data_IF_632061893409
#
_entry.id   IF_632061893409
#
_cell.length_a   1.000
_cell.length_b   1.000
_cell.length_c   1.000
_cell.angle_alpha   90.00
_cell.angle_beta   90.00
_cell.angle_gamma   90.00
#
_symmetry.space_group_name_H-M   'P 1'
#
loop_
_entity.id
_entity.type
_entity.pdbx_description
1 polymer ?
#
# COMPACT_ATOMS: atom_id res chain seq x y z
N UNK A 1 -14.02 -18.09 -4.07
CA UNK A 1 -12.95 -17.58 -3.45
C UNK A 1 -13.24 -16.24 -3.75
N UNK A 2 -13.60 -15.81 -2.62
CA UNK A 2 -13.59 -14.30 -2.54
C UNK A 2 -11.88 -13.77 -1.41
N UNK A 3 -11.84 -14.66 -0.82
CA UNK A 3 -10.06 -13.96 -0.33
C UNK A 3 -8.63 -14.06 -1.23
N UNK A 4 -8.75 -15.07 -2.16
CA UNK A 4 -7.87 -15.12 -3.05
C UNK A 4 -8.07 -13.64 -4.03
N UNK A 5 -9.14 -13.21 -4.60
CA UNK A 5 -9.55 -11.89 -5.20
C UNK A 5 -9.27 -11.11 -4.64
N UNK A 6 -9.33 -10.74 -3.01
CA UNK A 6 -8.93 -9.38 -2.15
C UNK A 6 -7.44 -9.54 -2.10
N UNK A 7 -6.74 -10.71 -1.96
CA UNK A 7 -5.04 -10.54 -1.64
C UNK A 7 -4.86 -10.41 -3.17
N UNK A 8 -4.78 -10.84 -4.19
CA UNK A 8 -5.14 -9.99 -5.87
C UNK A 8 -5.03 -8.44 -5.60
N UNK A 9 -6.06 -7.99 -5.16
CA UNK A 9 -6.43 -6.78 -5.00
C UNK A 9 -5.06 -6.02 -4.70
N UNK A 10 -4.81 -6.42 -3.25
CA UNK A 10 -4.19 -6.26 -2.00
C UNK A 10 -2.52 -5.81 -2.72
N UNK A 11 -2.13 -7.02 -3.86
CA UNK A 11 -1.03 -7.02 -4.44
C UNK A 11 -0.57 -5.80 -5.16
N UNK A 12 -2.00 -6.27 -6.28
CA UNK A 12 -1.88 -4.76 -7.21
C UNK A 12 -1.83 -3.53 -6.52
N UNK A 13 -2.45 -3.40 -5.98
CA UNK A 13 -2.49 -1.96 -5.09
C UNK A 13 -1.00 -1.71 -4.47
N UNK A 14 -0.35 -2.56 -3.64
CA UNK A 14 1.13 -2.68 -3.31
C UNK A 14 2.36 -2.28 -3.98
N UNK A 15 2.25 -2.54 -5.39
CA UNK A 15 2.45 -2.72 -6.44
C UNK A 15 2.47 -1.26 -6.86
N UNK A 16 1.10 -1.17 -7.07
CA UNK A 16 1.11 0.83 -7.84
C UNK A 16 1.24 1.90 -6.95
N UNK A 17 0.97 1.75 -5.55
CA UNK A 17 1.37 2.50 -4.66
C UNK A 17 2.76 2.99 -4.58
N UNK A 18 3.75 1.71 -4.31
CA UNK A 18 5.28 1.89 -4.65
C UNK A 18 5.65 2.83 -5.47
N UNK A 19 5.59 2.38 -6.87
CA UNK A 19 5.65 3.01 -7.80
C UNK A 19 4.98 4.72 -7.77
N UNK A 20 3.51 4.96 -7.61
CA UNK A 20 3.52 6.28 -7.13
C UNK A 20 3.86 6.80 -6.17
N UNK A 21 4.56 6.16 -5.00
CA UNK A 21 5.33 7.50 -4.06
C UNK A 21 6.42 7.28 -4.45
N UNK A 22 6.99 6.03 -5.56
CA UNK A 22 8.25 7.41 -5.62
C UNK A 22 8.45 8.15 -6.93
N UNK A 23 7.58 7.99 -7.68
CA UNK A 23 6.09 9.48 -8.23
C UNK A 23 6.62 10.55 -7.36
N UNK A 24 5.55 10.44 -6.66
CA UNK A 24 5.57 11.36 -5.68
C UNK A 24 6.97 12.03 -4.75
N UNK A 25 7.97 11.49 -5.04
CA UNK A 25 9.17 11.97 -3.94
C UNK A 25 9.83 13.23 -5.13
N UNK A 26 9.63 12.99 -6.29
CA UNK A 26 10.27 13.76 -7.41
C UNK A 26 9.40 15.13 -7.15
N UNK A 27 7.78 15.29 -6.65
CA UNK A 27 7.37 16.58 -6.87
C UNK A 27 7.63 17.67 -5.67
N UNK A 28 8.21 16.89 -4.43
CA UNK A 28 9.34 17.71 -3.16
C UNK A 28 10.55 18.13 -3.21
N UNK A 29 10.64 19.40 -2.57
CA UNK A 29 12.16 19.61 -2.59
C UNK A 29 12.38 18.85 -0.88
N UNK A 30 11.18 19.19 -0.39
CA UNK A 30 10.99 19.12 1.34
C UNK A 30 11.41 17.51 1.82
N UNK A 31 12.64 17.92 2.65
CA UNK A 31 12.99 16.29 2.85
C UNK A 31 12.51 15.64 4.25
N UNK A 32 11.39 16.60 4.85
CA UNK A 32 10.77 15.75 5.92
C UNK A 32 10.08 14.81 5.01
N UNK A 33 9.01 15.78 4.36
CA UNK A 33 8.46 14.90 2.90
C UNK A 33 8.67 13.77 2.52
N UNK A 34 10.02 14.21 1.64
CA UNK A 34 10.25 13.06 0.98
C UNK A 34 10.83 11.53 1.90
N UNK A 35 11.48 11.73 3.49
CA UNK A 35 11.57 10.89 3.84
C UNK A 35 10.72 10.05 4.45
N UNK A 36 9.27 10.79 4.33
CA UNK A 36 7.96 10.30 4.81
C UNK A 36 7.06 9.63 3.42
N UNK A 37 7.82 9.83 2.82
CA UNK A 37 6.90 9.60 1.21
C UNK A 37 8.20 7.66 0.98
N UNK A 38 8.93 8.32 1.23
CA UNK A 38 10.02 7.09 1.01
C UNK A 38 9.83 5.71 1.95
N UNK A 39 9.55 6.46 3.28
CA UNK A 39 9.12 5.08 3.93
C UNK A 39 7.46 4.62 3.30
N UNK A 40 6.81 5.25 3.23
CA UNK A 40 5.55 4.61 2.75
C UNK A 40 5.83 3.64 1.50
N UNK A 41 6.89 4.32 0.72
CA UNK A 41 7.23 3.46 -0.73
C UNK A 41 7.77 2.09 -0.23
N UNK A 42 8.86 2.33 0.70
CA UNK A 42 9.42 0.61 1.31
C UNK A 42 8.46 -0.10 2.07
N UNK A 43 7.44 0.49 2.67
CA UNK A 43 6.74 -0.36 3.21
C UNK A 43 5.71 -1.24 2.10
N UNK A 44 5.38 -0.31 1.16
CA UNK A 44 4.58 -0.72 0.07
C UNK A 44 5.33 -1.95 -0.66
N UNK A 45 6.84 -2.02 -0.70
CA UNK A 45 7.54 -3.18 -1.41
C UNK A 45 7.80 -4.65 -0.61
N UNK A 46 7.55 -4.22 1.14
CA UNK A 46 7.54 -5.34 1.74
C UNK A 46 6.04 -5.90 1.55
N UNK A 47 4.95 -5.02 1.43
CA UNK A 47 3.59 -5.75 1.67
C UNK A 47 3.25 -6.80 0.34
N UNK A 48 3.92 -5.71 -0.82
CA UNK A 48 3.56 -6.24 -1.81
C UNK A 48 4.67 -8.03 -1.64
N UNK A 49 6.01 -8.05 -1.47
CA UNK A 49 6.46 -9.20 -1.37
C UNK A 49 5.86 -10.13 0.03
N UNK A 50 5.22 -10.05 0.97
CA UNK A 50 4.54 -10.80 1.71
C UNK A 50 3.13 -10.95 1.18
N UNK A 51 2.56 -10.43 0.07
CA UNK A 51 1.74 -10.98 -0.10
C UNK A 51 1.38 -11.91 -1.59
N UNK A 52 2.43 -11.85 -2.15
CA UNK A 52 2.67 -12.18 -3.22
C UNK A 52 3.34 -13.74 -2.58
N UNK A 53 4.14 -14.12 -1.33
CA UNK A 53 4.49 -15.03 -0.67
C UNK A 53 3.17 -15.66 -0.30
N UNK A 54 2.03 -15.12 0.09
CA UNK A 54 1.06 -15.35 0.11
C UNK A 54 0.16 -15.71 -0.40
N UNK A 55 0.17 -15.29 -1.43
CA UNK A 55 -0.61 -16.24 -2.79
C UNK A 55 0.09 -17.03 -3.26
N UNK A 56 1.38 -17.59 -3.65
CA UNK A 56 1.96 -18.60 -4.12
C UNK A 56 2.18 -19.38 -3.04
N UNK A 57 1.73 -19.44 -1.74
CA UNK A 57 1.68 -20.79 -0.69
C UNK A 57 0.32 -21.08 -1.02
N UNK A 58 -0.85 -20.02 -1.09
CA UNK A 58 -2.02 -20.51 -1.90
C UNK A 58 -2.42 -20.91 -2.90
N UNK A 59 -1.64 -21.05 -3.91
CA UNK A 59 -2.20 -20.79 -5.71
C UNK A 59 -0.82 -21.79 -5.99
N UNK A 60 0.10 -22.35 -5.64
CA UNK A 60 1.46 -22.63 -6.37
C UNK A 60 2.46 -21.43 -6.86
N UNK A 61 1.95 -20.31 -7.32
CA UNK A 61 2.21 -19.82 -8.13
C UNK A 61 2.42 -18.50 -7.73
N UNK A 62 3.40 -17.53 -8.23
CA UNK A 62 3.32 -15.61 -8.14
C UNK A 62 2.01 -15.44 -9.11
N UNK A 63 1.35 -14.25 -8.33
CA UNK A 63 0.39 -13.28 -8.71
C UNK A 63 1.07 -12.87 -10.04
N UNK A 64 0.60 -12.76 -11.53
CA UNK A 64 1.11 -11.62 -12.68
C UNK A 64 0.27 -10.02 -12.34
N UNK A 65 1.33 -8.90 -12.55
CA UNK A 65 0.74 -7.56 -12.21
C UNK A 65 0.27 -6.72 -13.59
N UNK A 66 -1.05 -6.50 -13.56
CA UNK A 66 -1.07 -5.54 -14.35
C UNK A 66 -0.56 -4.34 -14.00
N UNK A 67 -0.16 -3.62 -15.06
CA UNK A 67 1.19 -2.01 -15.20
C UNK A 67 0.06 -1.44 -15.57
N UNK A 68 -0.56 -0.53 -14.60
CA UNK A 68 -1.31 0.72 -14.78
C UNK A 68 -0.93 2.17 -13.83
N UNK A 69 -0.47 3.10 -14.72
CA UNK A 69 -0.07 4.26 -13.89
C UNK A 69 -1.38 5.06 -13.15
N UNK A 70 -1.11 5.57 -12.55
CA UNK A 70 -1.56 6.57 -11.76
C UNK A 70 -0.73 8.05 -12.21
N UNK A 71 -2.13 8.75 -12.18
CA UNK A 71 -1.86 10.16 -12.87
C UNK A 71 -1.55 11.53 -11.74
N UNK A 72 -1.29 12.35 -11.16
CA UNK A 72 -2.04 13.40 -10.84
C UNK A 72 -1.37 14.82 -10.80
N UNK A 73 -2.06 15.86 -10.65
CA UNK A 73 -1.71 17.01 -11.69
C UNK A 73 -0.67 17.74 -10.22
N UNK A 74 -0.96 17.60 -9.33
CA UNK A 74 -0.45 18.70 -8.08
C UNK A 74 0.34 17.83 -7.04
N UNK A 75 1.34 17.92 -6.29
CA UNK A 75 1.88 17.58 -5.21
C UNK A 75 0.76 17.03 -4.00
N UNK A 76 0.36 18.47 -3.51
CA UNK A 76 -0.99 18.26 -3.20
C UNK A 76 -1.87 17.23 -3.11
N UNK A 77 -2.41 17.35 -4.16
CA UNK A 77 -3.18 16.48 -4.83
C UNK A 77 -2.45 14.67 -4.76
N UNK A 78 -1.29 14.38 -4.94
CA UNK A 78 -1.00 13.80 -4.86
C UNK A 78 -0.77 12.88 -3.42
N UNK A 79 -0.98 13.88 -2.75
CA UNK A 79 -0.44 13.12 -1.21
C UNK A 79 -1.99 13.07 -0.61
N UNK A 80 -2.92 13.78 -0.61
CA UNK A 80 -4.33 13.63 -1.02
C UNK A 80 -4.76 12.24 -1.35
N UNK A 81 -4.36 11.37 -2.79
CA UNK A 81 -4.49 10.49 -2.99
C UNK A 81 -3.93 9.48 -2.38
N UNK A 82 -2.57 9.56 -1.91
CA UNK A 82 -1.60 8.87 -1.06
C UNK A 82 -2.44 8.40 0.18
N UNK A 83 -3.18 9.86 1.06
CA UNK A 83 -3.69 9.66 2.34
C UNK A 83 -5.07 8.73 1.53
N UNK A 84 -5.95 9.26 1.25
CA UNK A 84 -7.24 8.53 1.09
C UNK A 84 -7.14 6.70 0.19
N UNK A 85 -5.71 6.22 -0.46
CA UNK A 85 -5.37 5.41 -0.57
C UNK A 85 -4.86 4.03 0.27
N UNK A 86 -4.46 4.85 1.35
CA UNK A 86 -4.02 4.45 2.70
C UNK A 86 -5.23 4.27 3.84
N UNK A 87 -5.68 4.97 3.86
CA UNK A 87 -7.65 4.50 4.77
C UNK A 87 -8.23 3.66 3.82
N UNK A 88 -8.10 3.01 2.54
CA UNK A 88 -8.51 2.28 2.15
C UNK A 88 -8.20 0.91 2.01
N UNK A 89 -7.08 0.97 2.38
CA UNK A 89 -6.14 -0.36 2.47
C UNK A 89 -6.51 -0.81 3.93
N UNK A 90 -6.58 0.32 4.52
CA UNK A 90 -6.55 0.00 6.11
C UNK A 90 -7.97 -1.11 6.47
N UNK A 91 -9.21 -0.51 5.51
CA UNK A 91 -10.30 -1.58 5.72
C UNK A 91 -9.82 -2.52 4.70
N UNK A 92 -10.01 -2.80 3.54
CA UNK A 92 -9.06 -3.63 2.98
C UNK A 92 -8.46 -4.86 3.76
N UNK A 93 -7.35 -4.48 4.09
CA UNK A 93 -6.75 -5.83 5.35
C UNK A 93 -6.95 -6.32 6.52
N UNK A 94 -7.96 -5.02 7.25
CA UNK A 94 -8.78 -5.71 8.34
C UNK A 94 -9.36 -6.74 7.93
N UNK A 95 -10.30 -6.41 6.60
CA UNK A 95 -11.11 -7.32 5.83
C UNK A 95 -10.40 -8.24 5.07
N UNK A 96 -9.18 -8.77 5.08
CA UNK A 96 -8.75 -9.66 4.25
C UNK A 96 -8.43 -10.50 5.97
N UNK A 97 -7.75 -10.34 6.68
CA UNK A 97 -7.31 -10.86 7.77
C UNK A 97 -8.88 -11.93 9.14
N UNK A 98 -9.49 -10.87 9.02
CA UNK A 98 -10.87 -11.30 9.30
C UNK A 98 -11.76 -12.74 8.56
N UNK A 99 -11.18 -12.44 7.26
CA UNK A 99 -11.86 -13.61 6.16
C UNK A 99 -10.44 -14.98 6.09
N UNK A 100 -9.46 -14.52 6.82
CA UNK A 100 -8.34 -15.65 6.32
C UNK A 100 -8.59 -17.22 6.87
N UNK A 101 -8.26 -17.72 6.34
CA UNK A 101 -8.68 -19.24 6.16
C UNK A 101 -7.48 -19.64 7.27
N UNK A 102 -6.75 -19.83 7.88
CA UNK A 102 -5.66 -20.40 8.20
C UNK A 102 -4.13 -19.53 8.95
N UNK A 103 -4.01 -19.76 9.75
CA UNK A 103 -2.48 -19.41 10.83
C UNK A 103 -1.49 -18.88 9.96
N UNK A 104 -0.94 -19.45 9.04
CA UNK A 104 0.30 -19.36 8.65
C UNK A 104 -0.20 -18.62 7.86
N UNK A 105 -0.62 -17.74 7.55
CA UNK A 105 -1.16 -16.71 6.44
C UNK A 105 -1.76 -15.47 7.36
N UNK A 106 -2.02 -15.36 8.47
CA UNK A 106 -2.24 -14.61 9.62
C UNK A 106 -1.24 -13.18 9.34
N UNK A 107 0.07 -13.86 9.71
CA UNK A 107 0.94 -12.61 10.22
C UNK A 107 1.32 -12.03 9.27
N UNK A 108 1.48 -12.14 7.69
CA UNK A 108 2.18 -11.01 6.75
C UNK A 108 0.67 -10.14 6.78
N UNK A 109 -0.50 -10.47 6.63
CA UNK A 109 -1.68 -9.92 6.73
C UNK A 109 -1.78 -8.92 8.07
N UNK A 110 -1.44 -9.29 9.18
CA UNK A 110 -1.47 -8.67 10.20
C UNK A 110 -0.34 -7.51 10.32
N UNK A 111 0.86 -7.79 9.73
CA UNK A 111 1.78 -6.57 10.04
C UNK A 111 0.89 -6.13 9.16
N UNK A 112 1.15 -5.91 7.69
CA UNK A 112 0.69 -5.18 7.13
C UNK A 112 -0.43 -4.25 7.47
N UNK A 113 -1.84 -4.67 7.83
CA UNK A 113 -3.01 -3.80 8.49
C UNK A 113 -2.50 -2.90 9.54
N UNK A 114 -1.66 -3.00 10.04
CA UNK A 114 -0.79 -2.66 11.22
C UNK A 114 0.23 -1.02 10.98
N UNK A 115 0.32 -1.30 9.37
CA UNK A 115 1.87 -0.50 8.99
C UNK A 115 0.87 0.58 8.69
N UNK A 116 -0.27 0.52 7.63
CA UNK A 116 -1.04 0.89 6.91
C UNK A 116 -1.65 2.16 7.34
N UNK A 117 -2.08 2.06 8.94
CA UNK A 117 -2.73 3.86 9.41
C UNK A 117 -1.43 4.14 9.41
N UNK A 118 0.00 3.51 10.09
CA UNK A 118 1.23 4.66 10.23
C UNK A 118 1.37 5.75 8.70
N UNK A 119 1.29 4.95 7.69
CA UNK A 119 0.99 5.65 6.16
C UNK A 119 0.27 6.46 5.81
N UNK A 120 -1.10 6.19 6.20
CA UNK A 120 -1.97 7.17 6.37
C UNK A 120 -1.98 8.58 7.49
N UNK A 121 -1.64 8.34 8.30
CA UNK A 121 -0.70 9.60 9.50
C UNK A 121 0.34 10.40 8.53
N UNK A 122 1.33 9.64 8.20
CA UNK A 122 2.38 10.07 7.31
C UNK A 122 1.92 11.15 6.44
N UNK A 123 0.90 10.93 5.46
CA UNK A 123 0.32 11.63 4.08
C UNK A 123 -0.48 12.83 5.12
N UNK A 124 -1.54 12.58 6.23
CA UNK A 124 -2.50 13.23 6.71
C UNK A 124 -1.47 14.71 7.10
N UNK A 125 -0.04 14.06 7.77
CA UNK A 125 0.66 15.19 8.76
C UNK A 125 1.49 15.85 7.29
N UNK A 126 1.66 15.60 6.10
CA UNK A 126 1.77 16.23 4.80
C UNK A 126 0.75 17.24 4.36
N UNK A 127 -0.30 16.84 4.19
CA UNK A 127 -1.33 16.82 3.62
C UNK A 127 -1.95 18.78 4.59
N UNK A 128 -1.88 18.59 5.96
CA UNK A 128 -2.14 19.26 6.70
C UNK A 128 -1.36 20.81 6.62
N UNK A 129 0.19 20.15 6.05
CA UNK A 129 0.99 21.57 6.28
C UNK A 129 1.27 21.74 4.90
N UNK A 130 0.84 21.57 4.18
CA UNK A 130 0.34 22.20 2.38
C UNK A 130 -1.09 23.03 2.67
N UNK A 131 -1.32 23.92 2.97
CA UNK A 131 -1.90 24.96 2.91
C UNK A 131 -2.60 24.94 2.11
#
# INVERSE_FOLDING_TARGET
MLFVNRLQTGIDHSWRLRNFYKELQTKTTNSVYRESIQQAEEDKREHYELLQYVYCMLTGKYYSIENKKTDFTSFREGVLVALKSELKEAELYRDLLMACPGRHIYQPIFLIMTQVPANAVRFNSIYMDLK
#
